data_IF_685214077847
#
_entry.id   IF_685214077847
#
_cell.length_a   1.000
_cell.length_b   1.000
_cell.length_c   1.000
_cell.angle_alpha   90.00
_cell.angle_beta   90.00
_cell.angle_gamma   90.00
#
_symmetry.space_group_name_H-M   'P 1'
#
loop_
_entity.id
_entity.type
_entity.pdbx_description
1 polymer ?
#
# COMPACT_ATOMS: atom_id res chain seq x y z
N UNK A 1 -22.18 -13.21 6.21
CA UNK A 1 -20.91 -12.66 6.48
C UNK A 1 -21.27 -11.08 6.16
N UNK A 2 -20.05 -10.33 6.94
CA UNK A 2 -20.04 -8.96 6.76
C UNK A 2 -19.42 -8.40 5.42
N UNK A 3 -19.73 -7.39 4.68
CA UNK A 3 -19.02 -7.33 3.65
C UNK A 3 -17.59 -6.86 3.62
N UNK A 4 -16.47 -7.09 2.77
CA UNK A 4 -14.97 -6.46 2.91
C UNK A 4 -14.96 -5.91 1.23
N UNK A 5 -14.01 -5.22 1.84
CA UNK A 5 -13.64 -4.20 0.89
C UNK A 5 -12.26 -4.56 0.74
N UNK A 6 -11.74 -4.36 -0.47
CA UNK A 6 -10.23 -4.13 -0.88
C UNK A 6 -10.19 -2.60 -1.50
N UNK A 7 -8.86 -1.77 -1.08
CA UNK A 7 -8.31 -0.89 -1.62
C UNK A 7 -6.99 -1.39 -2.09
N UNK A 8 -6.24 -1.35 -3.42
CA UNK A 8 -5.47 -1.35 -4.37
C UNK A 8 -4.60 -0.24 -4.96
N UNK A 9 -3.31 -0.01 -4.57
CA UNK A 9 -2.68 1.19 -4.91
C UNK A 9 -1.31 0.58 -5.77
N UNK A 10 -0.95 1.09 -7.00
CA UNK A 10 0.21 1.21 -7.68
C UNK A 10 1.29 2.28 -7.49
N UNK A 11 2.20 2.06 -6.74
CA UNK A 11 3.51 3.02 -6.79
C UNK A 11 4.57 2.82 -7.61
N UNK A 12 5.07 4.05 -8.32
CA UNK A 12 6.47 4.39 -8.51
C UNK A 12 7.50 4.95 -7.22
N UNK A 13 8.40 3.89 -7.37
CA UNK A 13 9.43 4.40 -6.30
C UNK A 13 10.80 3.86 -6.54
N UNK A 14 11.34 5.15 -6.70
CA UNK A 14 12.77 5.20 -6.84
C UNK A 14 13.76 4.38 -6.06
N UNK A 15 14.84 4.09 -6.26
CA UNK A 15 15.94 3.13 -5.53
C UNK A 15 16.75 4.08 -4.39
N UNK A 16 16.22 5.31 -4.15
CA UNK A 16 17.02 6.57 -3.70
C UNK A 16 16.11 6.89 -2.49
N UNK A 17 14.40 6.21 -2.61
CA UNK A 17 13.59 6.88 -1.65
C UNK A 17 12.50 5.80 -0.98
N UNK A 18 13.25 4.61 -1.59
CA UNK A 18 13.11 3.32 -0.99
C UNK A 18 12.97 3.18 0.96
N UNK A 19 13.76 3.92 1.23
CA UNK A 19 13.84 3.69 2.73
C UNK A 19 13.03 4.57 3.56
N UNK A 20 12.61 5.62 2.76
CA UNK A 20 11.36 6.74 2.93
C UNK A 20 10.01 6.26 2.89
N UNK A 21 10.08 5.41 1.33
CA UNK A 21 8.56 4.30 1.33
C UNK A 21 8.53 3.68 2.07
N UNK A 22 9.24 2.88 2.70
CA UNK A 22 9.63 1.38 3.55
C UNK A 22 8.94 2.22 5.28
N UNK A 23 9.63 3.36 5.76
CA UNK A 23 9.07 3.83 6.42
C UNK A 23 7.34 4.71 6.65
N UNK A 24 6.80 4.39 5.65
CA UNK A 24 6.07 5.45 5.37
C UNK A 24 4.92 4.48 4.93
N UNK A 25 5.62 2.85 4.32
CA UNK A 25 4.31 1.95 4.53
C UNK A 25 4.33 1.19 5.92
N UNK A 26 5.97 1.17 6.73
CA UNK A 26 5.06 0.64 8.25
C UNK A 26 3.99 1.54 8.53
N UNK A 27 4.21 2.49 9.56
CA UNK A 27 3.27 3.60 9.50
C UNK A 27 1.90 3.16 9.08
N UNK A 28 1.48 3.11 8.22
CA UNK A 28 0.04 2.94 7.09
C UNK A 28 -0.23 1.47 7.87
N UNK A 29 0.64 0.41 7.41
CA UNK A 29 0.78 -0.53 8.17
C UNK A 29 0.06 -0.77 9.13
N UNK A 30 0.85 -0.99 10.23
CA UNK A 30 0.58 -0.63 11.95
C UNK A 30 -0.58 0.14 12.09
N UNK A 31 -0.95 1.26 11.12
CA UNK A 31 -2.12 2.17 11.12
C UNK A 31 -3.70 1.24 11.51
N UNK A 32 -3.42 1.03 9.61
CA UNK A 32 -4.55 0.06 9.62
C UNK A 32 -4.74 -1.44 10.00
N UNK A 33 -3.68 -2.03 10.15
CA UNK A 33 -4.20 -3.17 11.25
C UNK A 33 -4.39 -3.15 12.50
N UNK A 34 -4.57 -2.20 13.35
CA UNK A 34 -4.81 -1.34 14.23
C UNK A 34 -5.71 -1.73 14.31
N UNK A 35 -6.07 -1.20 13.28
CA UNK A 35 -7.70 -0.95 12.93
C UNK A 35 -8.51 -1.99 12.52
N UNK A 36 -7.76 -3.38 12.43
CA UNK A 36 -8.62 -4.43 11.89
C UNK A 36 -8.83 -5.27 10.57
N UNK A 37 -7.69 -4.00 10.02
CA UNK A 37 -7.78 -4.23 7.85
C UNK A 37 -6.62 -5.80 8.03
N UNK A 38 -6.18 -5.67 6.87
CA UNK A 38 -5.11 -6.62 6.45
C UNK A 38 -4.09 -5.87 5.61
N UNK A 39 -3.06 -5.85 5.80
CA UNK A 39 -2.31 -5.02 4.69
C UNK A 39 -1.47 -5.52 4.32
N UNK A 40 -1.22 -5.90 3.02
CA UNK A 40 -0.49 -6.35 1.97
C UNK A 40 0.58 -5.89 1.14
N UNK A 41 1.77 -5.57 0.87
CA UNK A 41 2.64 -5.30 0.00
C UNK A 41 3.35 -5.92 -1.19
N UNK A 42 3.58 -5.63 -2.23
CA UNK A 42 4.30 -6.46 -3.03
C UNK A 42 5.91 -5.71 -3.88
N UNK A 43 6.50 -6.12 -4.53
CA UNK A 43 7.02 -5.62 -5.65
C UNK A 43 7.06 -6.45 -6.86
N UNK A 44 6.97 -5.34 -8.06
CA UNK A 44 7.07 -5.85 -9.20
C UNK A 44 8.32 -7.39 -9.51
N UNK A 45 8.49 -8.17 -10.06
CA UNK A 45 9.59 -8.94 -9.74
C UNK A 45 10.86 -8.06 -11.68
N UNK A 46 9.34 -7.58 -12.52
CA UNK A 46 10.31 -7.30 -13.67
C UNK A 46 10.77 -5.95 -13.47
N UNK A 47 9.93 -5.29 -12.11
CA UNK A 47 9.95 -3.54 -12.26
C UNK A 47 10.48 -3.44 -10.54
N UNK A 48 11.42 -3.38 -10.24
CA UNK A 48 11.70 -3.56 -8.78
C UNK A 48 11.58 -2.01 -8.31
N UNK A 49 11.22 -1.06 -9.05
CA UNK A 49 10.75 0.15 -9.03
C UNK A 49 9.09 0.30 -8.57
N UNK A 50 8.63 -0.83 -8.74
CA UNK A 50 6.92 -1.42 -8.72
C UNK A 50 6.50 -2.04 -7.82
N UNK A 51 5.75 -1.17 -7.22
CA UNK A 51 5.14 -1.50 -5.88
C UNK A 51 3.56 -1.20 -5.64
N UNK A 52 2.63 -2.78 -5.16
CA UNK A 52 1.47 -2.81 -5.25
C UNK A 52 0.77 -2.99 -3.69
N UNK A 53 0.14 -2.55 -3.04
CA UNK A 53 -0.36 -2.19 -1.89
C UNK A 53 -1.58 -2.55 -1.79
N UNK A 54 -2.13 -3.73 -0.82
CA UNK A 54 -3.36 -4.12 -0.59
C UNK A 54 -3.85 -3.81 1.13
N UNK A 55 -5.05 -2.66 0.84
CA UNK A 55 -5.77 -3.01 2.46
C UNK A 55 -6.93 -3.64 2.40
N UNK A 56 -7.29 -4.89 3.34
CA UNK A 56 -8.26 -5.38 3.31
C UNK A 56 -9.31 -5.14 4.14
N UNK A 57 -10.42 -4.62 4.29
CA UNK A 57 -11.23 -4.32 6.23
C UNK A 57 -12.46 -4.64 5.73
N UNK A 58 -13.58 -4.97 6.48
CA UNK A 58 -14.62 -4.40 6.92
C UNK A 58 -15.22 -2.97 6.93
N UNK A 59 -16.59 -2.87 5.92
CA UNK A 59 -17.02 -1.03 6.17
C UNK A 59 -17.24 -0.84 7.30
N UNK A 60 -16.98 -1.21 8.21
CA UNK A 60 -17.05 -0.56 10.00
C UNK A 60 -15.56 0.26 9.88
N UNK A 61 -14.25 -0.66 9.38
CA UNK A 61 -13.46 -0.60 9.44
C UNK A 61 -12.56 0.11 8.63
N UNK A 62 -13.42 1.57 7.48
CA UNK A 62 -12.70 1.76 6.42
C UNK A 62 -11.51 2.86 7.28
N UNK A 63 -9.93 2.56 6.84
CA UNK A 63 -9.04 3.07 6.86
C UNK A 63 -8.99 4.41 6.47
N UNK A 64 -10.09 5.11 5.67
CA UNK A 64 -9.82 6.47 5.38
C UNK A 64 -10.80 7.55 6.03
N UNK A 65 -11.63 6.37 7.10
CA UNK A 65 -12.35 7.16 7.85
C UNK A 65 -11.54 6.98 9.45
N UNK A 66 -10.65 5.96 9.57
CA UNK A 66 -9.47 6.27 10.62
C UNK A 66 -8.54 7.50 10.75
N UNK A 67 -8.60 8.20 11.64
CA UNK A 67 -7.90 9.13 11.21
C UNK A 67 -6.24 9.29 11.38
N UNK A 68 -5.65 7.86 11.98
CA UNK A 68 -4.09 7.93 11.93
C UNK A 68 -3.84 7.02 10.73
N UNK A 69 -4.36 6.41 9.81
CA UNK A 69 -4.63 5.25 9.12
C UNK A 69 -4.84 6.31 7.61
N UNK A 70 -5.94 7.10 8.00
CA UNK A 70 -6.11 8.10 6.27
C UNK A 70 -4.99 8.92 6.71
N UNK A 71 -4.38 9.75 7.57
CA UNK A 71 -3.26 10.22 7.81
C UNK A 71 -2.05 9.91 7.45
N UNK A 72 -1.92 7.91 7.41
CA UNK A 72 -0.85 7.28 6.45
C UNK A 72 -1.14 7.78 5.21
N UNK A 73 -2.71 7.20 4.80
CA UNK A 73 -2.44 7.18 3.57
C UNK A 73 -2.26 8.29 2.16
N UNK A 74 -2.87 9.43 3.26
CA UNK A 74 -2.77 10.98 2.71
C UNK A 74 -0.89 11.27 2.12
N UNK A 75 -0.08 10.59 3.64
CA UNK A 75 1.16 10.94 3.09
C UNK A 75 2.00 10.14 2.22
N UNK A 76 1.21 9.04 2.11
CA UNK A 76 1.92 8.15 1.47
C UNK A 76 1.57 8.74 -0.40
N UNK A 77 0.37 8.88 -0.57
CA UNK A 77 -0.30 9.68 -1.72
C UNK A 77 0.46 11.00 -1.89
N UNK A 78 0.49 11.55 -0.91
CA UNK A 78 1.39 12.85 -1.04
C UNK A 78 2.72 12.99 -1.75
N UNK A 79 3.40 11.86 -1.10
CA UNK A 79 4.72 11.60 -1.30
C UNK A 79 5.32 10.38 -2.65
N UNK A 80 4.27 9.58 -3.09
CA UNK A 80 4.45 8.31 -3.96
C UNK A 80 3.05 8.19 -4.69
N UNK A 81 1.90 9.01 -4.92
CA UNK A 81 0.56 8.70 -5.73
C UNK A 81 0.82 9.35 -7.12
N UNK A 82 2.00 9.41 -7.37
CA UNK A 82 1.93 9.43 -9.23
C UNK A 82 2.01 7.75 -9.36
N UNK A 83 1.23 7.02 -10.75
CA UNK A 83 0.88 5.94 -10.92
C UNK A 83 2.44 5.30 -11.46
N UNK A 84 2.96 4.03 -11.67
CA UNK A 84 3.39 3.75 -12.78
C UNK A 84 2.73 3.92 -13.73
N UNK A 85 3.61 3.92 -15.11
CA UNK A 85 2.92 3.60 -16.06
C UNK A 85 1.85 2.17 -16.33
N UNK A 86 1.16 1.96 -17.11
CA UNK A 86 0.80 0.56 -16.95
C UNK A 86 1.75 -0.60 -17.68
N UNK A 87 1.31 -1.99 -17.25
CA UNK A 87 2.22 -3.15 -17.85
C UNK A 87 2.16 -3.32 -19.00
N UNK A 88 3.03 -3.59 -19.56
CA UNK A 88 2.63 -3.91 -21.30
C UNK A 88 2.43 -5.18 -21.46
N UNK A 89 2.93 -6.32 -19.94
CA UNK A 89 1.83 -7.69 -20.55
C UNK A 89 1.56 -7.87 -18.82
N UNK A 90 1.52 -8.99 -18.74
CA UNK A 90 1.18 -9.74 -16.98
C UNK A 90 2.64 -9.71 -16.21
N UNK A 91 2.17 -9.14 -14.83
CA UNK A 91 3.36 -8.90 -14.43
C UNK A 91 2.90 -9.36 -13.20
N UNK A 92 4.43 -10.52 -13.02
CA UNK A 92 4.61 -11.03 -11.69
C UNK A 92 4.79 -10.14 -10.62
N UNK A 93 4.36 -10.24 -9.00
CA UNK A 93 4.02 -9.73 -8.30
C UNK A 93 5.06 -10.87 -7.05
N UNK A 94 5.96 -10.27 -6.00
CA UNK A 94 6.79 -10.57 -5.07
C UNK A 94 6.28 -9.89 -3.59
N UNK A 95 5.98 -10.76 -3.15
CA UNK A 95 5.63 -10.64 -1.63
C UNK A 95 6.76 -9.78 -0.81
N UNK A 96 6.39 -8.52 0.09
CA UNK A 96 7.48 -8.57 0.82
C UNK A 96 6.93 -8.30 2.24
N UNK A 97 7.72 -8.64 3.18
CA UNK A 97 7.23 -8.87 4.81
C UNK A 97 7.11 -7.31 4.92
N UNK A 98 6.26 -6.44 5.79
CA UNK A 98 6.36 -5.47 6.46
C UNK A 98 7.00 -6.38 8.17
N UNK A 99 8.35 -6.35 8.16
CA UNK A 99 8.73 -6.68 9.28
C UNK A 99 8.87 -5.56 10.15
#
# INVERSE_FOLDING_TARGET
MKERRLLCTRRLVSAERREEYDAAWTRLHAAATAGGAKAWRFVSEARGDVYVEFLEFAAEHDPREDSEANAALLALEAAFGEPPPPPEATEELRSIAGE
#
